data_IF_451339404326
#
_entry.id   IF_451339404326
#
_cell.length_a   1.000
_cell.length_b   1.000
_cell.length_c   1.000
_cell.angle_alpha   90.00
_cell.angle_beta   90.00
_cell.angle_gamma   90.00
#
_symmetry.space_group_name_H-M   'P 1'
#
loop_
_entity.id
_entity.type
_entity.pdbx_description
1 polymer ?
#
# COMPACT_ATOMS: atom_id res chain seq x y z
N UNK A 1 1.52 10.22 -8.99
CA UNK A 1 2.02 9.92 -7.51
C UNK A 1 1.45 8.08 -7.07
N UNK A 2 2.76 7.53 -6.61
CA UNK A 2 3.03 6.87 -5.90
C UNK A 2 2.64 6.88 -4.33
N UNK A 3 1.61 6.29 -3.85
CA UNK A 3 1.70 6.17 -1.70
C UNK A 3 1.66 4.86 -1.57
N UNK A 4 2.36 4.74 -0.91
CA UNK A 4 2.18 3.29 -0.62
C UNK A 4 2.10 3.18 0.97
N UNK A 5 1.06 2.16 1.48
CA UNK A 5 0.68 2.37 2.92
C UNK A 5 -0.15 0.69 3.44
N UNK A 6 0.24 0.76 4.78
CA UNK A 6 0.25 -0.53 5.32
C UNK A 6 -1.36 -0.70 6.30
N UNK A 7 -2.13 -1.26 5.49
CA UNK A 7 -3.67 -0.68 6.15
C UNK A 7 -3.73 -2.18 6.85
N UNK A 8 -4.66 -2.56 8.17
CA UNK A 8 -5.06 -3.75 8.50
C UNK A 8 -5.89 -4.57 7.02
N UNK A 9 -5.85 -5.49 6.78
CA UNK A 9 -6.34 -6.16 5.70
C UNK A 9 -7.99 -5.76 5.44
N UNK A 10 -8.27 -6.04 6.67
CA UNK A 10 -10.06 -5.47 6.58
C UNK A 10 -10.32 -3.71 5.89
N UNK A 11 -9.44 -3.09 6.18
CA UNK A 11 -9.54 -1.83 5.80
C UNK A 11 -9.11 -1.62 4.09
N UNK A 12 -8.81 -2.58 3.52
CA UNK A 12 -7.63 -1.87 2.53
C UNK A 12 -8.32 -1.31 1.47
N UNK A 13 -9.95 -2.13 1.21
CA UNK A 13 -10.51 -1.23 0.14
C UNK A 13 -11.39 0.24 0.64
N UNK A 14 -11.32 0.51 1.63
CA UNK A 14 -11.60 1.90 2.39
C UNK A 14 -10.61 2.47 2.24
N UNK A 15 -9.21 1.90 2.28
CA UNK A 15 -7.57 2.86 2.45
C UNK A 15 -7.84 3.02 0.68
N UNK A 16 -7.77 2.30 0.02
CA UNK A 16 -7.76 2.52 -1.68
C UNK A 16 -8.41 3.67 -1.64
N UNK A 17 -10.02 3.44 -1.64
CA UNK A 17 -10.70 4.82 -2.12
C UNK A 17 -10.21 5.82 -1.52
N UNK A 18 -10.03 6.02 -0.17
CA UNK A 18 -9.86 7.08 0.77
C UNK A 18 -8.44 8.10 -0.38
N UNK A 19 -7.48 7.07 -0.86
CA UNK A 19 -6.50 7.58 -1.50
C UNK A 19 -6.63 8.10 -2.63
N UNK A 20 -7.33 7.27 -3.26
CA UNK A 20 -8.36 8.03 -4.89
C UNK A 20 -8.69 9.30 -5.26
N UNK A 21 -9.36 9.52 -3.48
CA UNK A 21 -10.41 10.77 -3.49
C UNK A 21 -9.10 11.73 -3.05
N UNK A 22 -8.46 11.43 -2.29
CA UNK A 22 -7.52 12.30 -1.51
C UNK A 22 -6.41 13.28 -2.77
N UNK A 23 -5.79 12.61 -3.57
CA UNK A 23 -5.34 13.05 -4.93
C UNK A 23 -6.40 13.45 -6.01
N UNK A 24 -7.16 13.17 -5.66
CA UNK A 24 -7.91 13.32 -7.17
C UNK A 24 -7.59 15.11 -8.09
N UNK A 25 -8.36 15.80 -6.91
CA UNK A 25 -8.31 17.51 -7.51
C UNK A 25 -7.18 17.62 -7.74
N UNK A 26 -5.99 17.25 -6.68
CA UNK A 26 -4.27 17.80 -7.47
C UNK A 26 -4.11 17.18 -9.07
N UNK A 27 -4.84 15.66 -9.19
CA UNK A 27 -4.81 15.38 -10.59
C UNK A 27 -5.53 15.80 -11.87
N UNK A 28 -6.21 16.53 -10.92
CA UNK A 28 -7.69 17.44 -12.07
C UNK A 28 -6.18 18.87 -12.43
N UNK A 29 -5.80 19.38 -11.37
CA UNK A 29 -4.91 20.49 -11.90
C UNK A 29 -3.62 20.11 -12.51
N UNK A 30 -3.16 19.40 -12.38
CA UNK A 30 -1.86 18.59 -13.21
C UNK A 30 -2.22 18.66 -14.71
N UNK A 31 -3.50 17.80 -14.72
CA UNK A 31 -3.63 17.30 -16.22
C UNK A 31 -4.54 18.97 -16.84
N UNK A 32 -4.94 19.84 -16.29
CA UNK A 32 -5.28 20.96 -16.47
C UNK A 32 -4.17 22.17 -17.32
N UNK A 33 -3.12 22.12 -16.58
CA UNK A 33 -1.47 22.11 -16.90
C UNK A 33 -0.96 21.62 -17.95
N UNK A 34 -1.58 20.67 -18.74
CA UNK A 34 -1.23 20.15 -19.47
C UNK A 34 0.21 18.78 -19.37
N UNK A 35 0.15 18.29 -17.89
CA UNK A 35 0.88 17.31 -17.48
C UNK A 35 0.14 15.87 -17.69
N UNK A 36 0.21 14.84 -17.74
CA UNK A 36 0.45 13.69 -17.79
C UNK A 36 0.22 13.33 -16.05
N UNK A 37 -0.77 12.75 -15.50
CA UNK A 37 -1.07 12.55 -14.09
C UNK A 37 -1.70 11.48 -14.15
N UNK A 38 -1.14 10.04 -13.06
CA UNK A 38 -1.91 9.17 -13.18
C UNK A 38 -2.31 8.77 -11.14
N UNK A 39 -3.33 8.59 -10.57
CA UNK A 39 -2.80 8.23 -9.41
C UNK A 39 -3.14 6.67 -9.17
N UNK A 40 -2.25 6.20 -8.73
CA UNK A 40 -2.27 4.48 -8.46
C UNK A 40 -1.91 4.41 -6.78
N UNK A 41 -2.85 4.13 -5.98
CA UNK A 41 -3.02 3.71 -4.67
C UNK A 41 -1.99 1.99 -4.17
N UNK A 42 -0.75 1.81 -3.83
CA UNK A 42 -0.71 0.60 -3.51
C UNK A 42 -0.41 0.16 -1.72
N UNK A 43 -1.50 -1.03 -1.64
CA UNK A 43 -1.79 -0.92 -0.58
C UNK A 43 -1.25 -2.88 -0.19
N UNK A 44 -0.16 -3.17 1.10
CA UNK A 44 0.41 -3.94 1.56
C UNK A 44 -0.01 -3.97 2.96
N UNK A 45 -1.31 -5.23 3.21
CA UNK A 45 -1.96 -5.32 4.19
C UNK A 45 -0.48 -5.89 5.53
N UNK A 46 -0.71 -5.22 6.83
CA UNK A 46 0.66 -5.38 8.02
C UNK A 46 0.94 -6.58 7.79
N UNK A 47 0.39 -7.56 7.64
CA UNK A 47 0.48 -9.04 8.05
C UNK A 47 1.17 -9.83 6.29
N UNK A 48 1.66 -8.83 5.31
CA UNK A 48 2.40 -9.76 4.37
C UNK A 48 0.92 -9.45 3.39
N UNK A 49 -0.24 -9.49 3.85
CA UNK A 49 -1.42 -9.66 2.37
C UNK A 49 -0.87 -8.29 1.66
N UNK A 50 -0.70 -8.79 0.24
CA UNK A 50 -0.31 -8.00 -0.38
C UNK A 50 -1.65 -8.31 -1.75
N UNK A 51 -2.01 -6.13 -1.90
CA UNK A 51 -3.12 -6.02 -2.86
C UNK A 51 -3.02 -6.35 -4.35
N UNK A 52 -3.92 -6.96 -5.11
CA UNK A 52 -3.83 -6.71 -6.70
C UNK A 52 -3.25 -5.09 -7.34
N UNK A 53 -3.52 -4.64 -6.34
CA UNK A 53 -2.79 -2.82 -6.75
C UNK A 53 -1.36 -2.94 -6.76
N UNK A 54 -0.75 -4.11 -6.22
CA UNK A 54 0.94 -3.97 -5.79
C UNK A 54 1.40 -4.79 -7.29
N UNK A 55 0.51 -6.04 -7.58
CA UNK A 55 0.35 -6.67 -8.37
C UNK A 55 0.67 -5.89 -9.92
N UNK A 56 -0.39 -5.03 -9.72
CA UNK A 56 -0.54 -3.91 -10.80
C UNK A 56 0.93 -3.05 -11.17
N UNK A 57 0.83 -2.14 -10.06
CA UNK A 57 2.33 -1.47 -10.02
C UNK A 57 3.17 -2.24 -11.22
N UNK A 58 3.79 -3.69 -9.81
CA UNK A 58 4.74 -4.00 -10.55
C UNK A 58 4.70 -4.46 -12.21
N UNK A 59 3.67 -4.69 -12.53
CA UNK A 59 3.17 -4.39 -14.11
C UNK A 59 3.16 -3.47 -14.70
N UNK A 60 2.83 -2.29 -14.21
CA UNK A 60 3.23 -1.35 -15.43
C UNK A 60 4.44 -0.85 -15.16
N UNK A 61 6.05 -1.12 -13.86
CA UNK A 61 7.19 -0.87 -14.14
C UNK A 61 7.83 -2.20 -15.25
N UNK A 62 6.80 -2.96 -15.58
CA UNK A 62 7.83 -3.95 -16.61
C UNK A 62 8.53 -5.51 -15.65
N UNK A 63 8.00 -5.38 -14.26
CA UNK A 63 8.53 -6.30 -13.52
C UNK A 63 7.58 -7.20 -13.60
N UNK A 64 7.94 -8.69 -14.63
CA UNK A 64 7.32 -9.83 -14.49
C UNK A 64 7.64 -10.92 -14.45
N UNK A 65 6.73 -12.18 -14.29
CA UNK A 65 7.83 -13.39 -14.35
C UNK A 65 7.92 -13.63 -12.65
N UNK A 66 9.48 -14.53 -12.60
CA UNK A 66 9.82 -14.78 -11.81
C UNK A 66 10.13 -13.48 -10.34
N UNK A 67 10.64 -12.79 -11.03
CA UNK A 67 11.19 -11.23 -10.46
C UNK A 67 9.99 -10.70 -9.77
N UNK A 68 8.33 -10.45 -10.28
CA UNK A 68 7.52 -10.03 -9.71
C UNK A 68 6.74 -10.85 -8.57
N UNK A 69 7.29 -12.15 -8.60
CA UNK A 69 6.60 -12.80 -7.50
C UNK A 69 7.92 -12.43 -6.31
N UNK A 70 9.16 -12.71 -6.71
CA UNK A 70 9.66 -12.24 -5.47
C UNK A 70 9.74 -10.91 -5.26
N UNK A 71 9.72 -9.72 -5.65
CA UNK A 71 8.92 -8.56 -5.29
C UNK A 71 7.81 -8.52 -4.56
N UNK A 72 7.06 -8.86 -5.12
CA UNK A 72 5.69 -9.08 -4.16
C UNK A 72 5.98 -9.98 -2.37
N UNK A 73 6.76 -10.42 -2.81
CA UNK A 73 7.00 -11.67 -1.38
C UNK A 73 7.66 -10.92 -0.84
N UNK A 74 9.20 -9.89 -1.02
CA UNK A 74 10.13 -9.04 -0.75
C UNK A 74 9.09 -7.71 -0.04
N UNK A 75 7.93 -7.20 -0.42
CA UNK A 75 7.29 -6.09 -0.41
C UNK A 75 6.52 -6.85 0.79
N UNK A 76 5.92 -7.53 0.89
CA UNK A 76 4.67 -8.51 1.84
C UNK A 76 5.71 -8.71 3.45
N UNK A 77 7.03 -9.62 3.26
CA UNK A 77 7.98 -9.58 3.85
C UNK A 77 8.52 -7.81 5.16
N UNK A 78 8.51 -7.28 4.22
CA UNK A 78 9.26 -5.84 4.77
C UNK A 78 7.83 -5.28 5.22
N UNK A 79 6.65 -5.38 4.59
CA UNK A 79 5.57 -4.84 5.45
C UNK A 79 5.18 -5.40 6.69
N UNK A 80 5.46 -6.69 7.18
CA UNK A 80 5.14 -7.75 8.15
C UNK A 80 6.32 -7.04 9.40
N UNK A 81 7.74 -6.99 8.81
CA UNK A 81 8.68 -6.57 9.97
C UNK A 81 8.42 -4.71 10.25
N UNK A 82 8.20 -4.29 9.26
CA UNK A 82 7.87 -2.73 9.39
C UNK A 82 6.93 -2.69 10.41
N UNK A 83 6.12 -3.32 10.04
CA UNK A 83 4.59 -3.63 11.24
C UNK A 83 4.41 -4.12 12.66
N UNK A 84 5.40 -5.11 12.45
CA UNK A 84 5.76 -5.44 13.75
C UNK A 84 5.70 -5.11 14.64
N UNK A 85 6.53 -3.96 14.85
CA UNK A 85 6.96 -2.81 16.16
C UNK A 85 5.58 -2.57 17.16
N UNK A 86 4.36 -2.26 15.67
CA UNK A 86 3.49 -1.14 16.31
C UNK A 86 2.54 -2.50 17.19
N UNK A 87 2.41 -3.79 16.56
CA UNK A 87 1.86 -5.09 17.46
C UNK A 87 2.38 -5.33 18.42
N UNK A 88 3.59 -5.50 18.44
CA UNK A 88 4.54 -5.74 19.61
C UNK A 88 4.01 -4.84 20.89
N UNK A 89 4.25 -3.28 20.99
CA UNK A 89 3.82 -2.34 21.50
C UNK A 89 2.08 -2.14 21.62
N UNK A 90 1.48 -2.72 20.71
CA UNK A 90 -0.15 -2.51 21.06
C UNK A 90 -0.39 -3.82 21.95
N UNK A 91 0.31 -4.88 22.00
CA UNK A 91 -0.03 -6.64 22.53
C UNK A 91 0.76 -6.13 24.07
N UNK A 92 1.77 -4.98 24.70
CA UNK A 92 2.13 -5.07 26.03
C UNK A 92 1.36 -4.10 26.68
N UNK A 93 0.51 -3.07 26.00
CA UNK A 93 -0.53 -2.19 26.18
C UNK A 93 -1.10 -2.60 26.77
N UNK A 94 -2.09 -4.00 25.66
CA UNK A 94 -3.12 -4.92 26.52
C UNK A 94 -2.90 -5.63 27.39
N UNK A 95 -1.70 -6.10 27.58
CA UNK A 95 -1.09 -7.47 28.90
C UNK A 95 -1.00 -6.21 30.04
N UNK A 96 -0.45 -4.96 29.98
CA UNK A 96 -0.66 -4.09 31.07
C UNK A 96 -2.14 -3.50 31.90
N UNK A 97 -3.07 -3.85 31.25
CA UNK A 97 -4.49 -2.97 31.22
C UNK A 97 -4.85 -3.90 32.09
N UNK A 98 -4.32 -5.16 33.09
CA UNK A 98 -5.21 -5.69 34.25
C UNK A 98 -4.66 -5.39 35.82
#
# INVERSE_FOLDING_TARGET
MEELTVPYESRMEEAHAFKEGKYLDLTKELKKDDYEANIMPVEIGARGFVGSSAYGLLSKLSIGGNKRTKALRLLAETAVNSSRWIWSRGHERLLHKE
#
